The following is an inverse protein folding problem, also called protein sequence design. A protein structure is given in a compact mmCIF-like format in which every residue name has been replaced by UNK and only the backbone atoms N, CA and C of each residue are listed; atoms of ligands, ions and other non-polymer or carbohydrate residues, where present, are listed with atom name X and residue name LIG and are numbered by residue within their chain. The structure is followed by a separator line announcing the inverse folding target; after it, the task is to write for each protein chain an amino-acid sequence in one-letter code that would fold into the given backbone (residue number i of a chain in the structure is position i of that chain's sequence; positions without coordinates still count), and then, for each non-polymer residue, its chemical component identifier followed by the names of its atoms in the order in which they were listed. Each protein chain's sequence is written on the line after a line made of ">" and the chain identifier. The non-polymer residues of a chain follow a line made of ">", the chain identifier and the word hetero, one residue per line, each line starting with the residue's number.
data_IF_672731257197
#
_entry.id   IF_672731257197
#
_cell.length_a   1.000
_cell.length_b   1.000
_cell.length_c   1.000
_cell.angle_alpha   90.00
_cell.angle_beta   90.00
_cell.angle_gamma   90.00
#
_symmetry.space_group_name_H-M   'P 1'
#
loop_
_entity.id
_entity.type
_entity.pdbx_description
1 polymer ?
#
# COMPACT_ATOMS: atom_id res chain seq x y z
N UNK A 1 5.01 -21.88 -16.76
CA UNK A 1 4.02 -22.07 -16.65
C UNK A 1 3.63 -20.61 -15.25
N UNK A 2 4.58 -20.79 -14.89
CA UNK A 2 4.48 -19.74 -13.36
C UNK A 2 4.50 -18.05 -13.88
N UNK A 3 5.45 -17.63 -15.43
CA UNK A 3 4.80 -16.28 -15.23
C UNK A 3 3.61 -15.84 -15.85
N UNK A 4 2.61 -16.67 -16.25
CA UNK A 4 1.58 -15.77 -16.70
C UNK A 4 0.80 -15.81 -14.75
N UNK A 5 1.13 -16.26 -14.30
CA UNK A 5 0.30 -16.05 -12.79
C UNK A 5 1.27 -15.05 -12.05
N UNK A 6 1.89 -14.66 -12.26
CA UNK A 6 2.95 -13.06 -12.03
C UNK A 6 2.34 -12.05 -12.62
N UNK A 7 2.30 -11.79 -13.73
CA UNK A 7 1.64 -10.87 -14.64
C UNK A 7 0.32 -10.90 -14.14
N UNK A 8 -0.79 -12.24 -13.99
CA UNK A 8 -1.96 -11.75 -13.29
C UNK A 8 -2.07 -10.92 -12.13
N UNK A 9 -1.30 -11.21 -11.55
CA UNK A 9 -0.87 -10.97 -9.90
C UNK A 9 -0.92 -9.30 -10.06
N UNK A 10 0.17 -9.00 -11.10
CA UNK A 10 0.51 -7.56 -11.08
C UNK A 10 -0.34 -6.70 -11.77
N UNK A 11 -1.31 -7.40 -12.78
CA UNK A 11 -2.57 -6.94 -13.21
C UNK A 11 -3.66 -6.50 -11.57
N UNK A 12 -3.81 -7.70 -10.90
CA UNK A 12 -4.74 -7.53 -10.21
C UNK A 12 -4.33 -5.97 -9.18
N UNK A 13 -2.96 -6.26 -8.72
CA UNK A 13 -2.48 -5.72 -7.91
C UNK A 13 -3.06 -3.90 -8.23
N UNK A 14 -2.06 -3.90 -9.65
CA UNK A 14 -2.66 -2.64 -10.11
C UNK A 14 -3.78 -2.00 -10.16
N UNK A 15 -4.72 -2.77 -10.65
CA UNK A 15 -6.34 -2.47 -10.86
C UNK A 15 -6.82 -2.04 -8.99
N UNK A 16 -6.30 -2.80 -8.29
CA UNK A 16 -6.61 -2.83 -6.70
C UNK A 16 -5.53 -1.55 -6.23
N UNK A 17 -4.60 -1.17 -6.49
CA UNK A 17 -3.55 0.20 -5.66
C UNK A 17 -4.41 1.22 -6.95
N UNK A 18 -4.93 1.03 -8.27
CA UNK A 18 -5.69 2.23 -8.89
C UNK A 18 -6.72 2.57 -8.11
N UNK A 19 -7.46 1.69 -7.73
CA UNK A 19 -9.17 1.63 -7.15
C UNK A 19 -9.31 2.34 -5.35
N UNK A 20 -7.45 2.62 -4.53
CA UNK A 20 -7.55 2.83 -3.51
C UNK A 20 -7.16 4.41 -3.81
N UNK A 21 -6.70 5.13 -4.94
CA UNK A 21 -6.88 6.83 -5.35
C UNK A 21 -7.88 7.19 -4.18
N UNK A 22 -7.40 8.22 -3.23
CA UNK A 22 -8.21 9.35 -2.69
C UNK A 22 -9.02 10.26 -3.39
N UNK A 23 -10.32 10.52 -2.93
CA UNK A 23 -10.87 11.09 -3.73
C UNK A 23 -10.33 13.03 -3.32
N UNK A 24 -10.36 13.70 -4.03
CA UNK A 24 -9.92 14.96 -3.84
C UNK A 24 -11.01 15.53 -2.52
N UNK A 25 -11.65 15.40 -2.45
CA UNK A 25 -12.87 16.13 -1.75
C UNK A 25 -13.45 15.77 -0.26
N UNK A 26 -12.16 14.04 -0.06
CA UNK A 26 -12.19 13.32 0.78
C UNK A 26 -12.49 14.73 2.46
N UNK A 27 -13.29 14.41 3.53
CA UNK A 27 -13.11 14.96 4.45
C UNK A 27 -11.90 14.58 5.23
N UNK A 28 -11.22 15.69 5.74
CA UNK A 28 -9.95 15.61 6.25
C UNK A 28 -9.94 14.69 7.61
N UNK A 29 -10.64 14.58 8.22
CA UNK A 29 -11.60 13.43 9.52
C UNK A 29 -11.50 12.24 9.02
N UNK A 30 -11.93 11.65 7.74
CA UNK A 30 -12.17 10.43 6.74
C UNK A 30 -10.93 9.79 6.19
N UNK A 31 -9.91 10.81 5.98
CA UNK A 31 -8.58 10.65 5.15
C UNK A 31 -7.57 9.55 6.30
N UNK A 32 -7.28 9.23 7.47
CA UNK A 32 -6.93 8.25 8.20
C UNK A 32 -7.88 7.13 8.31
N UNK A 33 -9.25 6.83 8.17
CA UNK A 33 -9.84 5.19 7.46
C UNK A 33 -10.32 5.22 6.34
N UNK A 34 -9.67 6.13 5.45
CA UNK A 34 -9.72 5.87 3.87
C UNK A 34 -7.94 5.29 3.64
N UNK A 35 -6.83 5.87 4.59
CA UNK A 35 -5.56 5.16 4.48
C UNK A 35 -5.82 3.87 5.12
N UNK A 36 -6.36 3.66 6.03
CA UNK A 36 -6.49 2.21 6.64
C UNK A 36 -7.08 1.19 6.23
N UNK A 37 -8.64 1.47 5.26
CA UNK A 37 -8.63 0.88 4.18
C UNK A 37 -8.12 0.35 3.35
N UNK A 38 -6.78 1.34 2.47
CA UNK A 38 -6.10 1.22 1.73
C UNK A 38 -5.19 0.25 2.19
N UNK A 39 -4.47 0.19 2.96
CA UNK A 39 -3.24 -0.69 4.24
C UNK A 39 -4.25 -1.91 3.78
N UNK A 40 -5.66 -2.16 4.07
CA UNK A 40 -6.07 -3.62 4.88
C UNK A 40 -6.57 -3.99 3.62
N UNK A 41 -6.71 -3.39 2.47
CA UNK A 41 -7.14 -4.17 1.13
C UNK A 41 -5.88 -5.21 0.36
N UNK A 42 -4.57 -3.93 0.33
CA UNK A 42 -3.60 -4.81 -0.03
C UNK A 42 -3.40 -6.12 1.11
N UNK A 43 -3.05 -5.47 2.59
CA UNK A 43 -2.80 -7.00 3.38
C UNK A 43 -3.80 -7.95 3.11
N UNK A 44 -5.04 -7.61 3.09
CA UNK A 44 -5.98 -8.49 2.66
C UNK A 44 -5.91 -9.42 0.80
N UNK A 45 -5.50 -8.79 -0.05
CA UNK A 45 -4.79 -9.27 -1.21
C UNK A 45 -4.00 -10.19 -1.12
N UNK A 46 -2.51 -9.21 -0.46
CA UNK A 46 -1.29 -10.26 0.04
C UNK A 46 -1.47 -11.72 0.56
N UNK A 47 -2.54 -11.90 1.02
CA UNK A 47 -3.11 -12.94 1.95
C UNK A 47 -3.83 -13.90 1.66
N UNK A 48 -4.77 -13.37 -0.02
CA UNK A 48 -5.43 -14.67 -0.57
C UNK A 48 -4.80 -15.62 -1.20
N UNK A 49 -3.62 -15.36 -1.80
CA UNK A 49 -2.39 -16.91 -1.91
C UNK A 49 -1.19 -16.57 -1.71
N UNK A 50 -1.20 -16.90 0.03
CA UNK A 50 0.78 -16.35 0.42
C UNK A 50 1.65 -16.93 0.11
N UNK A 51 1.56 -18.06 -1.50
CA UNK A 51 2.42 -18.96 -2.44
C UNK A 51 2.58 -18.34 -3.62
N UNK A 52 1.29 -17.79 -4.06
CA UNK A 52 1.66 -16.58 -5.12
C UNK A 52 2.25 -15.17 -4.70
N UNK A 53 1.87 -14.80 -3.24
CA UNK A 53 2.34 -13.40 -2.89
C UNK A 53 3.73 -13.40 -2.51
N UNK A 54 4.34 -14.91 -1.85
CA UNK A 54 5.81 -15.06 -1.75
C UNK A 54 6.61 -14.78 -2.89
N UNK A 55 6.12 -15.61 -4.53
CA UNK A 55 7.11 -15.54 -5.49
C UNK A 55 6.98 -14.34 -5.68
N UNK A 56 5.43 -13.58 -6.13
CA UNK A 56 5.07 -12.45 -7.03
C UNK A 56 6.34 -11.33 -6.17
N UNK A 57 5.93 -11.09 -4.65
CA UNK A 57 6.20 -9.86 -4.30
C UNK A 57 7.48 -10.00 -3.37
N UNK A 58 7.54 -11.20 -2.47
CA UNK A 58 8.70 -11.30 -1.46
C UNK A 58 9.90 -11.74 -2.16
N UNK A 59 10.24 -12.91 -3.10
CA UNK A 59 11.03 -13.49 -3.51
C UNK A 59 11.78 -13.32 -4.58
N UNK A 60 12.90 -13.28 -4.65
CA UNK A 60 13.30 -12.90 -6.00
C UNK A 60 12.70 -14.35 -7.25
N UNK A 61 13.00 -14.02 -8.54
CA UNK A 61 13.42 -13.49 -9.30
C UNK A 61 12.27 -11.47 -9.47
N UNK A 62 10.82 -11.94 -8.99
CA UNK A 62 9.70 -11.46 -9.49
C UNK A 62 9.96 -9.86 -8.43
N UNK A 63 9.87 -9.74 -6.71
CA UNK A 63 10.07 -9.14 -5.84
C UNK A 63 10.37 -7.42 -6.44
N UNK A 64 11.60 -7.44 -6.82
CA UNK A 64 11.96 -5.91 -7.28
C UNK A 64 10.65 -5.84 -7.90
N UNK A 65 10.63 -6.18 -9.37
CA UNK A 65 9.79 -5.56 -10.14
C UNK A 65 8.51 -5.44 -9.84
N UNK A 66 7.63 -6.93 -8.98
CA UNK A 66 6.75 -6.04 -8.22
C UNK A 66 6.39 -5.25 -7.25
N UNK A 67 7.41 -5.01 -6.56
CA UNK A 67 7.61 -3.85 -6.06
C UNK A 67 7.47 -2.42 -6.18
N UNK A 68 8.59 -2.55 -7.37
CA UNK A 68 8.76 -1.16 -7.99
C UNK A 68 7.54 -0.97 -8.93
N UNK A 69 6.60 -2.24 -9.29
CA UNK A 69 5.52 -1.62 -9.71
C UNK A 69 4.47 -0.81 -8.66
N UNK A 70 4.23 -1.65 -7.61
CA UNK A 70 2.93 -1.23 -6.75
C UNK A 70 3.83 0.25 -6.12
N UNK A 71 5.36 0.54 -6.05
CA UNK A 71 5.21 1.93 -5.59
C UNK A 71 5.23 3.08 -6.83
N UNK A 72 5.31 2.92 -7.86
CA UNK A 72 5.09 3.74 -9.18
C UNK A 72 3.48 3.59 -8.88
N UNK A 73 2.85 3.09 -8.84
CA UNK A 73 1.13 3.18 -8.16
C UNK A 73 0.75 3.44 -7.46
N UNK A 74 1.15 3.83 -6.36
CA UNK A 74 0.96 4.17 -4.75
C UNK A 74 1.86 5.91 -4.99
N UNK A 75 3.13 6.12 -5.69
CA UNK A 75 3.49 7.38 -6.16
C UNK A 75 2.34 8.08 -6.90
N UNK A 76 1.59 7.99 -7.65
CA UNK A 76 0.91 8.17 -8.92
C UNK A 76 -0.47 8.42 -8.03
N UNK A 77 -0.90 7.57 -6.59
CA UNK A 77 -2.09 8.26 -6.22
C UNK A 77 -1.56 9.62 -5.00
N UNK A 78 -0.27 8.85 -4.27
CA UNK A 78 -0.01 10.01 -3.59
C UNK A 78 0.39 11.53 -3.97
N UNK A 79 0.76 11.23 -5.19
CA UNK A 79 0.73 12.84 -6.26
C UNK A 79 -0.52 13.38 -6.19
N UNK A 80 -1.63 12.87 -6.74
CA UNK A 80 -2.54 13.29 -7.43
C UNK A 80 -3.37 13.64 -5.98
N UNK A 81 -2.70 12.90 -4.58
CA UNK A 81 -3.40 13.51 -3.41
C UNK A 81 -2.50 14.98 -3.24
N UNK A 82 -1.60 15.04 -3.08
CA UNK A 82 -0.86 16.13 -3.23
C UNK A 82 -1.37 17.48 -4.09
N UNK A 83 -1.95 17.13 -4.98
CA UNK A 83 -1.81 18.42 -5.79
C UNK A 83 -2.89 19.36 -5.65
N UNK A 84 -4.05 18.16 -4.74
CA UNK A 84 -5.44 18.51 -3.90
C UNK A 84 -5.13 19.04 -2.62
N UNK A 85 -4.00 18.99 -2.28
CA UNK A 85 -2.97 20.11 -0.64
C UNK A 85 -4.10 18.70 0.55
N UNK A 86 -4.26 17.57 0.22
CA UNK A 86 -4.55 17.03 1.21
C UNK A 86 -3.33 15.80 1.68
N UNK A 87 -2.47 15.44 1.06
CA UNK A 87 -0.69 15.13 1.70
C UNK A 87 -0.02 16.70 1.91
N UNK A 88 0.76 16.34 2.90
CA UNK A 88 2.34 17.11 2.82
C UNK A 88 2.93 17.29 1.24
N UNK A 89 3.39 18.44 0.82
CA UNK A 89 4.03 18.44 -0.41
C UNK A 89 5.83 18.56 -0.27
N UNK A 90 6.35 18.87 0.78
CA UNK A 90 7.46 18.90 1.53
C UNK A 90 8.34 17.67 1.00
N UNK A 91 7.37 16.17 0.98
CA UNK A 91 7.66 15.46 0.95
C UNK A 91 7.68 14.67 -0.70
N UNK A 92 8.73 14.29 -1.27
CA UNK A 92 8.34 13.55 -2.73
C UNK A 92 7.15 12.50 -2.34
N UNK A 93 6.46 12.45 -3.08
CA UNK A 93 5.26 11.08 -3.39
C UNK A 93 6.14 10.08 -3.71
N UNK A 94 6.95 9.55 -4.77
CA UNK A 94 8.16 8.93 -4.53
C UNK A 94 8.65 8.28 -3.30
N UNK A 95 9.04 8.95 -2.36
CA UNK A 95 9.87 8.75 -0.94
C UNK A 95 8.85 8.03 -0.27
N UNK A 96 7.63 8.81 -0.49
CA UNK A 96 6.16 8.33 0.60
C UNK A 96 5.56 7.06 0.28
N UNK A 97 5.57 6.66 -0.97
CA UNK A 97 5.14 5.41 -1.86
C UNK A 97 6.45 4.31 -1.28
N UNK A 98 7.72 4.91 -1.51
CA UNK A 98 8.68 3.45 -1.02
C UNK A 98 8.31 3.12 0.54
N UNK A 99 8.07 3.92 1.39
CA UNK A 99 8.12 4.04 2.99
C UNK A 99 6.57 3.22 3.45
N UNK A 100 5.12 3.57 2.87
CA UNK A 100 3.88 2.70 2.12
C UNK A 100 4.90 1.47 1.50
N UNK A 101 5.12 1.21 0.62
CA UNK A 101 5.05 0.05 -0.31
C UNK A 101 5.78 -0.71 0.92
N UNK A 102 7.18 -0.42 2.12
CA UNK A 102 7.95 -0.79 2.56
C UNK A 102 6.95 -1.26 4.28
N UNK A 103 5.98 -0.76 4.82
CA UNK A 103 5.31 -1.44 5.64
C UNK A 103 4.64 -2.68 5.01
N UNK A 104 3.90 -2.76 4.15
CA UNK A 104 3.19 -3.70 3.31
C UNK A 104 4.01 -5.00 2.57
N UNK A 105 4.86 -4.67 2.37
CA UNK A 105 5.69 -5.15 2.11
C UNK A 105 6.32 -6.47 3.97
N UNK A 106 6.69 -5.67 4.56
CA UNK A 106 7.17 -6.48 5.88
C UNK A 106 5.87 -7.13 6.41
N UNK A 107 4.67 -6.44 6.39
CA UNK A 107 3.66 -7.06 7.11
C UNK A 107 3.06 -8.59 6.19
N UNK A 108 3.66 -8.98 4.98
CA UNK A 108 3.33 -9.64 3.83
C UNK A 108 3.81 -11.22 4.70
N UNK A 109 5.18 -10.61 4.98
CA UNK A 109 5.92 -11.96 5.06
C UNK A 109 5.53 -12.44 5.89
N UNK A 110 4.50 -11.84 7.22
CA UNK A 110 4.16 -12.45 8.54
C UNK A 110 2.36 -12.58 7.86
N UNK A 111 1.72 -13.12 7.12
CA UNK A 111 0.37 -13.06 6.62
C UNK A 111 -0.82 -13.40 8.27
N UNK A 112 -0.68 -12.34 8.82
CA UNK A 112 -1.86 -12.54 10.30
C UNK A 112 -2.75 -12.76 9.80
N UNK A 113 -3.80 -13.24 10.70
CA UNK A 113 -5.01 -13.91 10.67
C UNK A 113 -5.88 -12.08 10.22
N UNK A 114 -7.50 -12.15 9.64
CA UNK A 114 -8.22 -11.13 9.61
C UNK A 114 -7.83 -9.84 10.24
N UNK A 115 -8.07 -10.35 11.58
CA UNK A 115 -7.84 -9.36 12.83
C UNK A 115 -7.15 -9.09 13.10
N UNK A 116 -5.79 -9.07 12.99
CA UNK A 116 -4.23 -8.71 12.66
C UNK A 116 -4.35 -7.63 11.74
N UNK A 117 -4.14 -8.56 10.32
CA UNK A 117 -4.61 -7.22 9.44
C UNK A 117 -5.31 -5.90 9.46
N UNK A 118 -6.06 -6.00 10.12
CA UNK A 118 -6.84 -4.73 10.41
C UNK A 118 -6.35 -3.88 11.30
N UNK A 119 -5.55 -4.35 12.71
CA UNK A 119 -5.15 -3.85 13.71
C UNK A 119 -3.92 -3.13 13.06
N UNK A 120 -3.10 -3.77 11.73
CA UNK A 120 -1.99 -3.31 11.51
C UNK A 120 -1.91 -2.25 10.28
N UNK A 121 -2.98 -2.37 9.89
CA UNK A 121 -3.64 -1.24 8.75
C UNK A 121 -3.93 -0.29 9.69
N UNK A 122 -4.69 -0.29 10.60
CA UNK A 122 -4.78 1.19 11.58
C UNK A 122 -3.22 1.94 11.45
N UNK A 123 -2.65 1.19 12.49
CA UNK A 123 -1.12 1.10 12.97
C UNK A 123 -0.42 1.95 12.05
N UNK A 124 -0.47 1.67 10.50
CA UNK A 124 0.30 1.56 9.11
C UNK A 124 -0.22 3.12 9.04
N UNK A 125 -1.69 3.24 8.99
CA UNK A 125 -1.98 4.18 8.82
C UNK A 125 -1.59 5.78 9.55
N UNK A 126 -1.97 5.51 10.96
CA UNK A 126 -1.19 6.28 11.82
C UNK A 126 0.18 6.86 11.43
N UNK A 127 1.06 5.72 11.15
CA UNK A 127 2.61 5.67 11.07
C UNK A 127 2.56 6.77 10.05
N UNK A 128 1.86 6.50 8.79
CA UNK A 128 1.90 7.19 7.93
C UNK A 128 1.42 8.55 7.50
N UNK A 129 0.48 8.62 8.18
CA UNK A 129 -0.79 10.10 8.25
C UNK A 129 0.06 10.68 9.39
N UNK A 130 0.33 10.36 10.19
CA UNK A 130 0.72 11.09 11.40
C UNK A 130 1.88 11.16 11.92
N UNK A 131 2.71 10.07 11.19
CA UNK A 131 3.99 10.16 12.01
C UNK A 131 4.39 9.58 12.93
N UNK A 132 6.02 9.50 12.77
CA UNK A 132 5.96 8.33 14.34
C UNK A 132 5.67 8.87 15.93
N UNK A 133 6.09 10.51 15.31
CA UNK A 133 5.87 11.16 16.89
C UNK A 133 4.96 11.64 17.19
N UNK A 134 3.92 11.79 17.99
CA UNK A 134 2.90 12.65 18.15
C UNK A 134 3.38 14.02 19.11
N UNK A 135 3.23 14.75 18.54
CA UNK A 135 2.94 16.33 19.13
C UNK A 135 1.50 16.88 19.32
N UNK A 136 1.41 16.87 20.82
CA UNK A 136 0.15 17.23 21.59
C UNK A 136 0.08 18.78 21.20
#
# INVERSE_FOLDING_TARGET
>A
MNGHNIDLFREKLSTLARSLQLAPQVAENQVLDRMALSFRKLLNFFAEDATLTAQALLLPPHAQATQALLITLIAENLQFSQQDKLFRDDIPASVMAQCFTGMLVQLAYTPGEPAARHQNSLACAKLFCEGVWLRE
#
